data_IF_412905447053
#
_entry.id   IF_412905447053
#
_cell.length_a   1.000
_cell.length_b   1.000
_cell.length_c   1.000
_cell.angle_alpha   90.00
_cell.angle_beta   90.00
_cell.angle_gamma   90.00
#
_symmetry.space_group_name_H-M   'P 1'
#
loop_
_entity.id
_entity.type
_entity.pdbx_description
1 polymer ?
#
# COMPACT_ATOMS: atom_id res chain seq x y z
N UNK A 1 17.23 -24.98 5.99
CA UNK A 1 15.94 -24.97 5.38
C UNK A 1 16.62 -22.95 4.67
N UNK A 2 16.19 -23.15 3.46
CA UNK A 2 16.84 -21.98 2.55
C UNK A 2 16.98 -20.85 2.49
N UNK A 3 16.94 -19.78 2.08
CA UNK A 3 16.51 -18.78 2.69
C UNK A 3 15.49 -18.30 1.22
N UNK A 4 15.16 -18.91 0.55
CA UNK A 4 13.90 -18.66 -0.41
C UNK A 4 12.61 -19.37 -0.07
N UNK A 5 12.47 -20.38 1.29
CA UNK A 5 11.18 -20.83 1.51
C UNK A 5 11.22 -19.65 2.94
N UNK A 6 11.96 -18.72 3.25
CA UNK A 6 11.93 -17.81 4.38
C UNK A 6 11.47 -17.01 3.77
N UNK A 7 11.73 -16.38 2.34
CA UNK A 7 11.12 -15.33 1.19
C UNK A 7 9.80 -15.31 1.24
N UNK A 8 9.45 -16.59 0.47
CA UNK A 8 8.52 -17.41 0.23
C UNK A 8 6.92 -17.32 1.43
N UNK A 9 7.40 -17.16 2.65
CA UNK A 9 6.81 -16.85 3.50
C UNK A 9 6.18 -16.04 4.66
N UNK A 10 7.46 -15.20 4.15
CA UNK A 10 7.33 -13.61 4.30
C UNK A 10 6.60 -12.85 3.28
N UNK A 11 6.41 -13.47 1.67
CA UNK A 11 5.93 -12.99 0.54
C UNK A 11 3.65 -13.43 1.22
N UNK A 12 3.92 -14.60 1.20
CA UNK A 12 2.30 -15.08 2.09
C UNK A 12 2.37 -14.31 2.85
N UNK A 13 2.84 -14.29 3.98
CA UNK A 13 2.20 -13.57 5.00
C UNK A 13 1.81 -11.94 5.14
N UNK A 14 2.38 -11.49 3.86
CA UNK A 14 2.31 -9.44 3.54
C UNK A 14 0.78 -10.36 2.36
N UNK A 15 0.96 -11.11 1.98
CA UNK A 15 -0.15 -11.29 0.80
C UNK A 15 -1.32 -11.79 1.72
N UNK A 16 -1.83 -11.87 2.78
CA UNK A 16 -2.41 -12.30 3.64
C UNK A 16 -2.98 -10.77 4.41
N UNK A 17 -2.28 -10.35 4.48
CA UNK A 17 -2.58 -8.96 5.52
C UNK A 17 -2.72 -8.02 4.38
N UNK A 18 -2.36 -7.94 2.97
CA UNK A 18 -3.16 -7.29 2.49
C UNK A 18 -4.69 -7.62 1.80
N UNK A 19 -4.75 -8.37 1.45
CA UNK A 19 -5.92 -9.22 1.50
C UNK A 19 -6.88 -8.82 2.80
N UNK A 20 -6.71 -8.90 3.98
CA UNK A 20 -7.56 -8.72 5.16
C UNK A 20 -7.82 -7.10 5.21
N UNK A 21 -6.80 -6.24 4.62
CA UNK A 21 -6.77 -4.69 4.68
C UNK A 21 -7.81 -4.58 3.15
N UNK A 22 -7.85 -5.19 2.22
CA UNK A 22 -9.19 -4.93 1.80
C UNK A 22 -10.78 -5.12 1.61
N UNK A 23 -10.52 -5.73 2.75
CA UNK A 23 -12.01 -6.36 2.77
C UNK A 23 -13.17 -5.11 3.92
N UNK A 24 -13.77 -5.43 3.12
CA UNK A 24 -14.97 -4.15 4.09
C UNK A 24 -15.28 -4.11 5.77
N UNK A 25 -14.61 -4.96 6.21
CA UNK A 25 -14.82 -4.46 7.40
C UNK A 25 -13.69 -4.76 8.13
N UNK A 26 -12.14 -4.79 7.61
CA UNK A 26 -10.65 -4.13 7.98
C UNK A 26 -11.02 -2.96 7.75
N UNK A 27 -10.58 -2.16 9.47
CA UNK A 27 -10.47 -0.73 9.33
C UNK A 27 -9.15 -0.55 8.61
N UNK A 28 -8.72 -0.65 7.33
CA UNK A 28 -7.78 0.58 6.90
C UNK A 28 -8.31 1.78 6.91
N UNK A 29 -7.51 2.39 8.02
CA UNK A 29 -8.09 3.99 7.99
C UNK A 29 -7.59 4.52 6.63
N UNK A 30 -8.25 5.03 6.16
CA UNK A 30 -7.94 5.72 4.64
C UNK A 30 -6.31 6.74 4.88
N UNK A 31 -6.33 7.05 6.12
CA UNK A 31 -5.17 7.62 6.67
C UNK A 31 -3.88 6.92 6.47
N UNK A 32 -4.14 5.62 6.48
CA UNK A 32 -2.96 4.49 5.69
C UNK A 32 -2.67 4.27 4.77
N UNK A 33 -3.70 4.26 3.91
CA UNK A 33 -3.51 4.52 2.48
C UNK A 33 -3.08 5.81 1.78
N UNK A 34 -3.87 6.00 2.53
CA UNK A 34 -2.63 7.90 2.10
C UNK A 34 -0.96 7.89 2.79
N UNK A 35 -0.64 7.21 3.70
CA UNK A 35 0.52 7.21 4.52
C UNK A 35 1.07 6.15 3.15
N UNK A 36 1.24 5.51 3.12
CA UNK A 36 1.62 4.15 1.77
C UNK A 36 1.95 4.71 -0.11
N UNK A 37 0.80 5.67 -0.05
CA UNK A 37 1.00 6.38 -1.13
C UNK A 37 2.00 7.21 -1.15
N UNK A 38 1.96 8.20 -0.41
CA UNK A 38 3.26 8.56 -0.17
C UNK A 38 4.52 8.21 0.27
N UNK A 39 4.69 7.37 1.19
CA UNK A 39 6.01 6.68 0.89
C UNK A 39 6.56 5.84 -0.03
N UNK A 40 5.32 5.21 -1.24
CA UNK A 40 6.13 4.83 -1.80
C UNK A 40 6.19 5.95 -3.49
N UNK A 41 5.49 7.03 -3.27
CA UNK A 41 6.22 7.89 -4.05
C UNK A 41 7.12 8.71 -3.92
N UNK A 42 7.68 8.59 -3.25
CA UNK A 42 9.26 8.94 -2.12
C UNK A 42 10.36 7.92 -3.00
N UNK A 43 10.28 7.10 -2.70
CA UNK A 43 10.83 5.76 -3.11
C UNK A 43 11.03 5.42 -5.08
N UNK A 44 9.81 5.27 -5.21
CA UNK A 44 10.30 5.62 -6.59
C UNK A 44 10.46 6.43 -7.54
N UNK A 45 11.49 5.47 -8.72
CA UNK A 45 12.58 6.35 -9.26
C UNK A 45 11.53 6.86 -10.75
N UNK A 46 10.46 6.19 -10.73
CA UNK A 46 9.54 5.98 -12.11
C UNK A 46 8.41 7.25 -12.06
N UNK A 47 8.56 8.54 -12.56
CA UNK A 47 7.94 9.94 -12.66
C UNK A 47 6.28 9.31 -12.75
N UNK A 48 6.00 7.95 -13.65
CA UNK A 48 4.40 8.30 -13.99
C UNK A 48 4.10 7.41 -12.87
N UNK A 49 4.12 6.72 -12.07
CA UNK A 49 4.21 6.40 -10.71
C UNK A 49 4.06 7.26 -9.28
N UNK A 50 4.66 7.73 -10.00
CA UNK A 50 4.97 9.15 -8.81
C UNK A 50 3.67 10.20 -8.92
N UNK A 51 3.28 10.70 -9.86
CA UNK A 51 2.35 11.22 -10.48
C UNK A 51 1.00 10.46 -10.15
N UNK A 52 1.11 9.02 -10.65
CA UNK A 52 -0.27 8.55 -10.09
C UNK A 52 -0.41 8.31 -8.37
N UNK A 53 0.33 8.23 -7.97
CA UNK A 53 0.26 8.46 -6.66
C UNK A 53 -0.33 9.63 -5.84
N UNK A 54 0.70 10.74 -6.01
CA UNK A 54 -0.02 12.22 -5.94
C UNK A 54 -1.32 12.54 -6.14
N UNK A 55 -1.56 11.61 -7.64
CA UNK A 55 -3.26 12.24 -7.95
C UNK A 55 -3.91 11.16 -6.93
N UNK A 56 -3.92 9.94 -6.59
CA UNK A 56 -4.90 8.80 -5.55
C UNK A 56 -4.94 9.41 -4.00
N UNK A 57 -3.52 9.95 -3.65
CA UNK A 57 -3.63 10.81 -2.25
C UNK A 57 -4.54 12.44 -2.60
N UNK A 58 -4.52 12.93 -3.75
CA UNK A 58 -5.26 14.16 -3.91
C UNK A 58 -6.91 13.87 -4.02
N UNK A 59 -7.21 12.88 -4.73
CA UNK A 59 -8.42 11.77 -4.36
C UNK A 59 -8.83 11.14 -3.22
N UNK A 60 -8.29 10.66 -2.57
CA UNK A 60 -8.78 10.29 -1.40
C UNK A 60 -9.09 11.43 -0.52
N UNK A 61 -8.31 12.56 -0.40
CA UNK A 61 -8.26 13.20 0.40
C UNK A 61 -9.37 14.63 0.82
N UNK A 62 -10.20 14.19 -0.68
CA UNK A 62 -10.81 14.91 -1.18
C UNK A 62 -11.86 14.42 -0.62
N UNK A 63 -12.46 13.18 -0.18
CA UNK A 63 -13.22 12.11 0.67
C UNK A 63 -13.22 12.04 2.06
N UNK A 64 -12.06 12.98 2.53
CA UNK A 64 -12.35 13.28 4.21
C UNK A 64 -13.13 14.90 4.79
N UNK A 65 -13.91 15.45 3.58
CA UNK A 65 -14.44 16.48 3.95
C UNK A 65 -16.26 16.02 4.07
#
# INVERSE_FOLDING_TARGET
MSDETATEDIYTLIGRIVAHLLRPDGEIHLQDILSSLHHFSQQSSDKGEKRACEEAIRLLSRQLH
#
